data_IF_927138801029
#
_entry.id   IF_927138801029
#
_cell.length_a   1.000
_cell.length_b   1.000
_cell.length_c   1.000
_cell.angle_alpha   90.00
_cell.angle_beta   90.00
_cell.angle_gamma   90.00
#
_symmetry.space_group_name_H-M   'P 1'
#
loop_
_entity.id
_entity.type
_entity.pdbx_description
1 polymer ?
#
# COMPACT_ATOMS: atom_id res chain seq x y z
N UNK A 1 14.69 38.90 -28.62
CA UNK A 1 15.59 38.33 -27.99
C UNK A 1 14.72 37.93 -26.17
N UNK A 2 14.94 36.29 -25.60
CA UNK A 2 15.24 35.95 -24.22
C UNK A 2 14.88 34.82 -24.13
N UNK A 3 15.77 33.93 -24.18
CA UNK A 3 15.56 32.38 -23.90
C UNK A 3 15.90 32.71 -22.73
N UNK A 4 15.68 31.44 -21.66
CA UNK A 4 16.12 31.08 -20.71
C UNK A 4 15.25 29.58 -20.36
N UNK A 5 16.20 28.81 -21.02
CA UNK A 5 16.58 27.42 -19.82
C UNK A 5 15.43 26.15 -19.40
N UNK A 6 15.23 25.57 -20.08
CA UNK A 6 14.47 24.05 -19.86
C UNK A 6 15.77 23.67 -18.63
N UNK A 7 15.25 23.18 -17.53
CA UNK A 7 16.21 22.88 -16.57
C UNK A 7 16.09 21.05 -16.53
N UNK A 8 16.78 20.52 -17.44
CA UNK A 8 16.45 18.66 -17.10
C UNK A 8 17.92 18.14 -16.55
N UNK A 9 17.47 18.10 -15.11
CA UNK A 9 18.55 17.68 -14.92
C UNK A 9 18.47 16.01 -14.79
N UNK A 10 18.84 15.29 -15.73
CA UNK A 10 19.36 13.55 -16.13
C UNK A 10 20.89 13.59 -15.69
N UNK A 11 20.78 12.98 -14.06
CA UNK A 11 22.32 12.59 -13.93
C UNK A 11 21.96 10.77 -13.50
N UNK A 12 21.78 9.83 -14.14
CA UNK A 12 22.18 8.79 -14.15
C UNK A 12 23.41 8.31 -13.64
N UNK A 13 23.89 7.99 -12.61
CA UNK A 13 24.69 6.84 -12.05
C UNK A 13 24.28 6.26 -10.74
N UNK A 14 24.85 4.63 -10.97
CA UNK A 14 24.69 3.75 -9.65
C UNK A 14 24.85 2.31 -10.43
N UNK A 15 25.62 2.06 -10.92
CA UNK A 15 25.65 0.33 -11.78
C UNK A 15 25.92 -0.39 -10.14
N UNK A 16 25.67 -1.94 -10.08
CA UNK A 16 25.54 -2.81 -9.35
C UNK A 16 24.20 -3.43 -9.72
N UNK A 17 24.04 -4.74 -9.73
CA UNK A 17 24.89 -6.09 -9.97
C UNK A 17 24.65 -7.16 -11.28
N UNK A 18 25.41 -7.67 -11.75
CA UNK A 18 24.97 -8.44 -12.87
C UNK A 18 24.24 -9.62 -12.29
N UNK A 19 23.10 -10.05 -12.77
CA UNK A 19 22.58 -11.07 -13.10
C UNK A 19 23.22 -11.86 -14.40
N UNK A 20 23.91 -12.49 -14.32
CA UNK A 20 24.10 -13.55 -15.50
C UNK A 20 22.66 -14.53 -15.40
N UNK A 21 22.86 -14.61 -16.54
CA UNK A 21 21.99 -15.40 -17.41
C UNK A 21 22.37 -16.73 -17.22
N UNK A 22 21.37 -17.93 -16.78
CA UNK A 22 21.77 -18.99 -17.70
C UNK A 22 19.95 -19.40 -17.53
N UNK A 23 19.78 -19.48 -18.86
CA UNK A 23 18.72 -20.77 -19.50
C UNK A 23 18.94 -21.83 -19.66
N UNK A 24 17.89 -22.86 -18.70
CA UNK A 24 17.99 -23.96 -19.62
C UNK A 24 16.51 -24.62 -18.86
N UNK A 25 15.91 -25.61 -19.76
CA UNK A 25 14.66 -26.16 -19.40
C UNK A 25 15.21 -27.61 -19.68
N UNK A 26 14.74 -28.22 -18.71
CA UNK A 26 14.39 -30.14 -18.57
C UNK A 26 13.78 -30.26 -17.69
N UNK A 27 12.55 -30.57 -17.69
CA UNK A 27 12.18 -32.05 -17.60
C UNK A 27 11.97 -32.86 -16.54
N UNK A 28 11.06 -33.21 -16.28
CA UNK A 28 10.21 -34.17 -14.93
C UNK A 28 11.18 -35.38 -14.88
N UNK A 29 11.20 -35.98 -13.88
CA UNK A 29 11.30 -37.07 -13.42
C UNK A 29 13.10 -38.02 -13.17
N UNK A 30 13.36 -38.66 -12.37
CA UNK A 30 12.69 -39.26 -10.93
C UNK A 30 13.66 -39.44 -9.77
N UNK A 31 12.62 -39.97 -8.77
CA UNK A 31 13.88 -40.88 -7.49
C UNK A 31 15.17 -40.89 -7.30
N UNK A 32 15.43 -41.08 -6.63
CA UNK A 32 15.91 -41.94 -5.29
C UNK A 32 16.86 -41.14 -3.91
N UNK A 33 16.71 -41.16 -2.66
CA UNK A 33 17.10 -40.93 -1.82
C UNK A 33 18.05 -39.66 -1.08
N UNK A 34 17.37 -39.54 -0.06
CA UNK A 34 17.34 -39.09 1.36
C UNK A 34 18.81 -38.47 1.65
N UNK A 35 19.28 -37.18 1.77
CA UNK A 35 19.83 -36.34 2.91
C UNK A 35 18.83 -35.73 3.47
N UNK A 36 18.60 -35.74 4.81
CA UNK A 36 17.75 -34.60 5.97
C UNK A 36 18.39 -33.48 6.03
N UNK A 37 17.66 -32.57 4.82
CA UNK A 37 18.41 -31.24 5.36
C UNK A 37 17.11 -30.28 5.16
N UNK A 38 16.82 -29.95 6.40
CA UNK A 38 15.22 -29.09 6.44
C UNK A 38 15.28 -27.85 5.45
N UNK A 39 15.30 -27.68 4.34
CA UNK A 39 15.32 -26.36 3.55
C UNK A 39 14.58 -25.67 4.40
N UNK A 40 14.39 -24.95 5.56
CA UNK A 40 13.22 -24.37 5.89
C UNK A 40 13.66 -22.76 4.85
N UNK A 41 12.28 -23.24 3.95
CA UNK A 41 11.96 -21.98 3.04
C UNK A 41 11.48 -21.04 4.51
N UNK A 42 12.37 -20.42 4.99
CA UNK A 42 11.40 -18.96 5.49
C UNK A 42 10.51 -18.10 4.55
N UNK A 43 9.40 -18.57 4.56
CA UNK A 43 8.80 -17.75 4.20
C UNK A 43 9.11 -16.17 4.66
N UNK A 44 9.81 -15.02 4.19
CA UNK A 44 9.51 -13.88 4.81
C UNK A 44 8.04 -13.39 4.66
N UNK A 45 7.41 -13.67 6.02
CA UNK A 45 6.20 -13.35 6.23
C UNK A 45 5.77 -11.83 6.57
N UNK A 46 5.53 -11.33 5.32
CA UNK A 46 5.15 -9.54 5.11
C UNK A 46 4.87 -9.14 6.15
N UNK A 47 5.24 -8.40 7.33
CA UNK A 47 5.09 -8.01 8.13
C UNK A 47 3.76 -7.29 7.83
N UNK A 48 2.42 -7.54 8.27
CA UNK A 48 1.06 -6.84 8.11
C UNK A 48 1.24 -5.68 9.01
N UNK A 49 0.99 -4.49 8.33
CA UNK A 49 0.90 -3.06 9.08
C UNK A 49 -0.68 -3.13 9.98
N UNK A 50 -0.64 -2.52 10.78
CA UNK A 50 -1.46 -2.54 11.88
C UNK A 50 -2.86 -1.62 11.32
N UNK A 51 -3.59 -1.36 11.98
CA UNK A 51 -4.82 -0.59 11.70
C UNK A 51 -4.63 1.00 11.64
N UNK A 52 -4.18 1.32 13.00
CA UNK A 52 -3.53 2.71 12.94
C UNK A 52 -2.63 3.23 11.76
N UNK A 53 -1.76 2.55 11.31
CA UNK A 53 -0.80 2.22 10.21
C UNK A 53 -1.50 2.48 8.92
N UNK A 54 -2.51 2.08 8.89
CA UNK A 54 -3.65 1.90 7.97
C UNK A 54 -4.00 3.08 7.81
N UNK A 55 -4.91 3.86 9.35
CA UNK A 55 -5.21 5.08 8.92
C UNK A 55 -4.62 6.22 8.32
N UNK A 56 -3.39 5.94 9.18
CA UNK A 56 -1.67 7.06 8.95
C UNK A 56 -1.40 7.27 7.08
N UNK A 57 -1.31 6.01 7.01
CA UNK A 57 -0.69 5.65 4.84
C UNK A 57 -2.61 7.00 4.44
N UNK A 58 -3.49 6.68 5.30
CA UNK A 58 -5.15 6.97 4.37
C UNK A 58 -5.13 8.52 4.85
N UNK A 59 -4.77 8.77 6.02
CA UNK A 59 -4.51 10.28 6.32
C UNK A 59 -3.46 11.22 4.70
N UNK A 60 -2.79 10.17 5.17
CA UNK A 60 -1.32 11.22 4.37
C UNK A 60 -1.98 11.13 2.70
N UNK A 61 -2.32 10.03 2.24
CA UNK A 61 -2.95 9.78 1.05
C UNK A 61 -4.61 10.67 0.67
N UNK A 62 -5.34 11.12 1.18
CA UNK A 62 -6.04 11.88 1.52
C UNK A 62 -5.63 13.40 0.98
N UNK A 63 -4.63 13.84 1.96
CA UNK A 63 -3.76 15.19 2.49
C UNK A 63 -3.13 15.36 0.57
N UNK A 64 -2.29 14.36 0.64
CA UNK A 64 -2.18 14.84 -1.32
C UNK A 64 -2.97 14.87 -2.23
N UNK A 65 -3.86 14.01 -1.72
CA UNK A 65 -5.11 14.66 -3.18
C UNK A 65 -5.81 15.69 -2.77
N UNK A 66 -5.65 16.25 -2.04
CA UNK A 66 -6.27 17.64 -1.31
C UNK A 66 -7.89 17.71 -0.76
N UNK A 67 -7.84 16.34 -0.13
CA UNK A 67 -8.76 15.99 0.90
C UNK A 67 -8.69 16.34 2.45
N UNK A 68 -9.24 17.55 2.68
CA UNK A 68 -8.67 17.92 4.00
C UNK A 68 -9.50 16.82 5.07
N UNK A 69 -8.35 16.23 6.23
CA UNK A 69 -8.84 15.47 7.24
C UNK A 69 -8.86 16.16 8.10
N UNK A 70 -8.80 17.54 8.84
CA UNK A 70 -9.10 18.18 9.94
C UNK A 70 -10.14 18.18 10.49
N UNK A 71 -11.73 18.41 9.58
CA UNK A 71 -12.86 18.23 9.79
C UNK A 71 -13.52 16.71 9.72
N UNK A 72 -12.75 15.53 9.14
CA UNK A 72 -13.29 14.25 8.70
C UNK A 72 -12.60 13.46 9.92
N UNK A 73 -13.55 12.15 10.40
CA UNK A 73 -13.26 10.87 10.98
C UNK A 73 -12.77 9.73 9.68
N UNK A 74 -11.43 9.59 10.38
CA UNK A 74 -10.84 8.20 9.26
C UNK A 74 -10.85 6.98 10.22
N UNK A 75 -11.47 5.68 9.92
CA UNK A 75 -11.20 5.06 10.62
C UNK A 75 -11.33 3.14 10.03
N UNK A 76 -10.62 2.41 10.55
CA UNK A 76 -11.21 1.26 10.05
C UNK A 76 -12.23 0.60 10.02
N UNK A 77 -13.21 0.57 9.35
CA UNK A 77 -14.68 0.16 9.17
C UNK A 77 -14.88 -1.95 9.70
N UNK A 78 -13.68 -2.50 9.17
CA UNK A 78 -13.37 -3.56 8.67
C UNK A 78 -11.80 -4.52 8.21
N UNK A 79 -12.54 -5.50 8.07
CA UNK A 79 -11.11 -6.54 7.38
C UNK A 79 -11.45 -7.02 6.54
N UNK A 80 -11.58 -6.75 4.82
CA UNK A 80 -11.73 -7.60 4.23
C UNK A 80 -10.45 -8.43 3.39
N UNK A 81 -9.95 -9.76 3.66
CA UNK A 81 -8.56 -10.67 3.11
C UNK A 81 -7.84 -10.35 3.62
N UNK A 82 -7.27 -9.45 2.35
CA UNK A 82 -5.34 -8.66 2.54
C UNK A 82 -5.66 -7.22 2.76
N UNK A 83 -6.80 -6.68 2.89
CA UNK A 83 -7.42 -5.33 2.95
C UNK A 83 -7.82 -5.03 4.42
N UNK A 84 -7.47 -3.49 4.98
CA UNK A 84 -8.25 -2.64 6.07
C UNK A 84 -9.08 -2.06 5.23
N UNK A 85 -10.78 -1.98 5.14
CA UNK A 85 -11.67 -0.98 4.42
C UNK A 85 -11.67 0.20 5.49
N UNK A 86 -11.32 1.16 5.08
CA UNK A 86 -11.41 2.31 5.88
C UNK A 86 -12.50 3.36 5.08
N UNK A 87 -13.13 3.71 6.10
CA UNK A 87 -14.32 4.78 6.31
C UNK A 87 -13.93 5.92 6.55
N UNK A 88 -13.81 6.77 5.76
CA UNK A 88 -14.36 8.36 5.99
C UNK A 88 -15.81 8.89 5.53
N UNK A 89 -15.79 9.67 6.46
CA UNK A 89 -17.10 10.65 6.61
C UNK A 89 -17.00 11.45 7.33
N UNK A 90 -17.42 13.05 7.18
CA UNK A 90 -18.02 13.82 8.20
C UNK A 90 -18.86 13.70 9.07
N UNK A 91 -18.89 14.12 10.34
CA UNK A 91 -20.25 14.96 11.21
C UNK A 91 -20.58 16.14 11.34
N UNK A 92 -21.53 16.05 10.50
CA UNK A 92 -22.36 17.39 9.78
C UNK A 92 -23.17 17.68 10.71
N UNK A 93 -23.28 18.98 11.78
CA UNK A 93 -24.29 19.56 12.36
C UNK A 93 -23.11 20.79 13.39
N UNK A 94 -23.99 21.44 14.52
CA UNK A 94 -23.37 22.61 15.26
C UNK A 94 -24.60 22.23 16.35
N UNK A 95 -23.86 20.59 17.30
CA UNK A 95 -24.36 21.03 18.54
C UNK A 95 -24.98 20.68 19.32
N UNK A 96 -26.59 21.02 19.01
CA UNK A 96 -27.78 21.48 19.73
C UNK A 96 -28.89 20.51 19.23
N UNK A 97 -29.16 19.95 18.27
CA UNK A 97 -30.40 19.21 18.05
C UNK A 97 -30.27 18.11 17.05
N UNK A 98 -29.47 18.25 15.56
CA UNK A 98 -29.06 17.49 14.55
C UNK A 98 -27.85 17.18 14.56
N UNK A 99 -27.11 16.12 14.88
CA UNK A 99 -25.71 15.73 14.16
C UNK A 99 -26.02 14.69 13.46
N UNK A 100 -25.68 14.49 12.09
CA UNK A 100 -25.67 13.14 10.63
C UNK A 100 -24.47 13.62 10.24
N UNK A 101 -23.59 11.52 10.47
CA UNK A 101 -22.55 11.94 9.37
C UNK A 101 -23.12 11.55 8.02
N UNK A 102 -22.28 12.45 7.15
CA UNK A 102 -21.98 12.57 5.48
C UNK A 102 -20.65 11.75 5.52
N UNK A 103 -21.22 10.55 4.72
CA UNK A 103 -19.89 9.17 4.55
C UNK A 103 -19.38 10.45 3.26
N UNK A 104 -18.22 9.73 2.79
CA UNK A 104 -17.08 10.68 1.77
C UNK A 104 -16.79 9.06 0.80
N UNK A 105 -16.91 8.27 1.10
CA UNK A 105 -16.64 7.03 0.85
C UNK A 105 -15.59 5.85 2.00
N UNK A 106 -15.78 4.79 1.41
CA UNK A 106 -14.75 3.52 1.74
C UNK A 106 -13.16 3.71 0.80
N UNK A 107 -12.65 2.81 1.24
CA UNK A 107 -10.97 2.76 0.49
C UNK A 107 -10.55 1.36 1.05
N UNK A 108 -9.74 0.80 0.60
CA UNK A 108 -8.77 -0.49 0.80
C UNK A 108 -7.46 0.17 0.92
N UNK A 109 -7.03 0.00 2.13
CA UNK A 109 -5.94 0.07 2.53
C UNK A 109 -5.16 -1.40 2.29
N UNK A 110 -4.02 -2.03 1.68
CA UNK A 110 -3.56 -3.40 1.66
C UNK A 110 -2.70 -3.75 2.76
N UNK A 111 -2.57 -4.31 3.70
CA UNK A 111 -2.22 -5.30 4.80
C UNK A 111 -1.04 -4.97 4.51
N UNK A 112 -0.04 -5.58 3.32
CA UNK A 112 0.91 -6.49 3.08
C UNK A 112 1.83 -4.80 2.44
N UNK A 113 1.31 -4.12 1.62
CA UNK A 113 1.90 -2.93 1.02
C UNK A 113 1.69 -1.66 1.35
N UNK A 114 0.45 -1.42 1.89
CA UNK A 114 0.14 0.29 2.10
C UNK A 114 -0.68 0.67 0.76
N UNK A 115 -0.88 -0.22 -0.44
CA UNK A 115 -1.47 0.38 -1.08
C UNK A 115 -2.58 0.80 -0.74
N UNK A 116 -3.34 1.92 -1.41
CA UNK A 116 -5.17 2.60 -1.41
C UNK A 116 -5.97 2.37 -2.46
N UNK A 117 -6.96 1.50 -2.76
CA UNK A 117 -7.62 1.84 -3.93
C UNK A 117 -8.84 2.09 -3.40
N UNK A 118 -9.90 2.18 -4.34
CA UNK A 118 -11.51 2.56 -3.98
C UNK A 118 -11.87 1.20 -3.70
N UNK A 119 -12.71 1.72 -2.79
CA UNK A 119 -14.01 0.19 -2.97
C UNK A 119 -14.98 0.75 -3.31
N UNK A 120 -15.22 0.16 -4.87
CA UNK A 120 -16.03 0.52 -5.35
C UNK A 120 -17.84 -0.48 -5.17
#
# INVERSE_FOLDING_TARGET
MKYLKTMILSIVLGLAVGCEIYNTSESLEESDVSVKDSVNVVEEKSKEISEDEAISIAKEYFLKNGIQCESKVIEVDHVEEDDYIIHIYEIVGKGEEYEHSATLGWFKVNKYTGNISNNN
#
